data_IF_111170740457
#
_entry.id   IF_111170740457
#
_cell.length_a   1.000
_cell.length_b   1.000
_cell.length_c   1.000
_cell.angle_alpha   90.00
_cell.angle_beta   90.00
_cell.angle_gamma   90.00
#
_symmetry.space_group_name_H-M   'P 1'
#
loop_
_entity.id
_entity.type
_entity.pdbx_description
1 polymer ?
#
# COMPACT_ATOMS: atom_id res chain seq x y z
N UNK A 1 6.33 6.33 3.17
CA UNK A 1 5.89 6.80 1.74
C UNK A 1 5.37 8.28 2.31
N UNK A 2 5.52 9.03 1.01
CA UNK A 2 4.24 10.44 1.17
C UNK A 2 3.35 10.11 0.53
N UNK A 3 1.70 9.80 0.90
CA UNK A 3 0.78 9.18 -0.16
C UNK A 3 -0.12 11.01 -0.56
N UNK A 4 0.37 11.72 -1.35
CA UNK A 4 -0.61 13.06 -1.58
C UNK A 4 -1.42 12.60 -1.83
N UNK A 5 -2.39 12.79 -1.58
CA UNK A 5 -4.23 12.78 -2.04
C UNK A 5 -4.53 14.11 -3.45
N UNK A 6 -4.13 13.44 -4.45
CA UNK A 6 -4.67 13.72 -5.80
C UNK A 6 -5.64 14.93 -5.72
N UNK A 7 -6.76 14.91 -4.81
CA UNK A 7 -7.92 16.13 -4.72
C UNK A 7 -7.08 16.91 -4.08
N UNK A 8 -6.47 16.68 -2.85
CA UNK A 8 -6.13 17.93 -1.94
C UNK A 8 -5.14 19.01 -2.75
N UNK A 9 -4.32 17.74 -3.41
CA UNK A 9 -3.52 18.59 -4.67
C UNK A 9 -3.72 19.66 -5.19
N UNK A 10 -5.02 19.14 -6.01
CA UNK A 10 -5.85 19.60 -7.37
C UNK A 10 -6.69 20.75 -6.23
N UNK A 11 -7.38 20.55 -5.48
CA UNK A 11 -8.18 21.59 -4.24
C UNK A 11 -6.93 22.97 -4.28
N UNK A 12 -5.77 22.64 -3.56
CA UNK A 12 -5.09 23.60 -3.27
C UNK A 12 -4.35 24.81 -4.95
N UNK A 13 -3.80 23.64 -6.09
CA UNK A 13 -3.76 24.33 -7.11
C UNK A 13 -5.29 25.21 -7.70
N UNK A 14 -6.45 24.81 -7.32
CA UNK A 14 -7.50 25.42 -7.85
C UNK A 14 -7.80 26.97 -6.98
N UNK A 15 -7.55 26.63 -5.84
CA UNK A 15 -7.89 27.92 -5.18
C UNK A 15 -6.74 29.15 -5.36
N UNK A 16 -5.26 28.86 -5.77
CA UNK A 16 -4.96 29.40 -5.87
C UNK A 16 -4.56 30.84 -7.16
N UNK A 17 -5.02 29.43 -8.55
CA UNK A 17 -5.87 29.76 -9.60
C UNK A 17 -7.12 30.68 -9.73
N UNK A 18 -7.69 30.65 -8.71
CA UNK A 18 -9.48 31.47 -8.52
C UNK A 18 -8.54 32.45 -7.26
N UNK A 19 -7.76 33.30 -7.08
CA UNK A 19 -7.51 34.04 -6.26
C UNK A 19 -6.77 35.27 -7.57
N UNK A 20 -6.21 34.06 -8.28
CA UNK A 20 -5.38 34.43 -9.68
C UNK A 20 -6.21 35.22 -10.26
N UNK A 21 -7.09 34.63 -10.67
CA UNK A 21 -8.12 35.29 -11.62
C UNK A 21 -9.05 36.01 -11.07
N UNK A 22 -9.64 36.43 -9.63
CA UNK A 22 -9.80 37.59 -8.81
C UNK A 22 -8.60 39.00 -9.00
N UNK A 23 -7.00 38.47 -9.10
CA UNK A 23 -6.36 39.63 -9.40
C UNK A 23 -6.42 40.45 -10.73
N UNK A 24 -6.16 39.34 -11.68
CA UNK A 24 -6.46 39.96 -13.20
C UNK A 24 -7.26 40.61 -13.12
N UNK A 25 -8.52 40.86 -12.67
CA UNK A 25 -10.48 41.27 -12.55
C UNK A 25 -9.73 42.71 -12.29
N UNK A 26 -8.59 42.93 -11.24
CA UNK A 26 -8.81 44.14 -10.17
C UNK A 26 -8.72 45.73 -10.42
N UNK A 27 -9.04 45.75 -11.91
CA UNK A 27 -9.21 47.17 -12.05
C UNK A 27 -7.63 47.50 -12.73
N UNK A 28 -7.90 48.79 -12.90
CA UNK A 28 -6.48 49.32 -13.27
C UNK A 28 -5.50 49.88 -12.19
N UNK A 29 -4.21 50.14 -12.23
CA UNK A 29 -2.75 50.01 -11.88
C UNK A 29 -2.97 51.17 -10.61
N UNK A 30 -3.79 52.00 -10.83
CA UNK A 30 -4.24 52.82 -10.19
C UNK A 30 -5.00 52.69 -8.44
N UNK A 31 -6.14 52.17 -9.46
CA UNK A 31 -7.05 51.12 -8.24
C UNK A 31 -6.20 49.65 -7.62
N UNK A 32 -5.62 49.04 -8.16
CA UNK A 32 -4.88 48.03 -7.43
C UNK A 32 -3.81 48.48 -6.15
N UNK A 33 -3.43 49.88 -6.28
CA UNK A 33 -2.90 50.58 -4.65
C UNK A 33 -3.95 51.45 -3.67
N UNK A 34 -5.35 51.17 -4.33
CA UNK A 34 -5.84 51.09 -3.14
C UNK A 34 -6.44 50.75 -2.16
N UNK A 35 -6.68 51.07 -1.16
CA UNK A 35 -7.40 49.94 -0.01
C UNK A 35 -8.22 49.35 -0.36
N UNK A 36 -7.94 47.54 -0.56
CA UNK A 36 -8.95 46.59 -0.82
C UNK A 36 -10.64 47.09 0.41
N UNK A 37 -11.39 46.62 -0.29
CA UNK A 37 -12.53 46.71 -0.02
C UNK A 37 -13.11 45.46 0.84
N UNK A 38 -13.98 45.67 1.89
CA UNK A 38 -14.36 44.74 3.22
C UNK A 38 -14.79 43.42 2.25
N UNK A 39 -15.65 43.41 0.75
CA UNK A 39 -16.41 42.55 1.07
C UNK A 39 -15.35 41.58 -0.26
N UNK A 40 -14.46 42.73 -0.90
CA UNK A 40 -13.17 41.59 -1.47
C UNK A 40 -12.15 41.17 -0.67
N UNK A 41 -12.10 41.76 0.62
CA UNK A 41 -11.03 41.06 1.64
C UNK A 41 -12.06 39.55 2.40
N UNK A 42 -13.29 39.31 2.61
CA UNK A 42 -13.86 38.52 2.72
C UNK A 42 -14.34 37.62 2.20
N UNK A 43 -14.12 37.51 0.87
CA UNK A 43 -14.37 36.92 -0.56
C UNK A 43 -12.67 35.76 -0.75
N UNK A 44 -11.41 36.50 -0.31
CA UNK A 44 -10.69 36.52 -0.15
C UNK A 44 -10.00 35.35 1.05
N UNK A 45 -10.49 35.96 1.96
CA UNK A 45 -10.24 35.05 3.39
C UNK A 45 -11.13 33.76 3.36
N UNK A 46 -12.11 33.43 2.60
CA UNK A 46 -12.88 32.06 2.47
C UNK A 46 -11.74 31.40 1.54
N UNK A 47 -11.37 31.64 0.36
CA UNK A 47 -10.26 31.15 -0.95
C UNK A 47 -9.69 30.64 0.07
N UNK A 48 -8.71 31.42 1.01
CA UNK A 48 -7.37 31.49 1.64
C UNK A 48 -7.79 30.45 2.89
N UNK A 49 -8.95 30.60 3.20
CA UNK A 49 -9.05 29.99 4.89
C UNK A 49 -9.53 28.06 4.17
N UNK A 50 -9.87 27.95 2.58
CA UNK A 50 -10.35 26.53 1.53
C UNK A 50 -8.67 26.03 1.81
N UNK A 51 -7.64 27.10 1.10
CA UNK A 51 -6.45 26.78 0.24
C UNK A 51 -5.41 25.94 1.65
N UNK A 52 -5.63 26.35 3.01
CA UNK A 52 -5.09 26.26 4.07
C UNK A 52 -4.65 24.36 4.42
N UNK A 53 -6.21 24.15 4.86
CA UNK A 53 -5.88 22.59 4.58
C UNK A 53 -5.16 21.86 3.87
N UNK A 54 -5.78 22.00 3.03
CA UNK A 54 -5.46 21.37 1.83
C UNK A 54 -3.58 21.64 1.38
N UNK A 55 -3.22 22.63 1.77
CA UNK A 55 -1.47 22.76 1.93
C UNK A 55 -0.65 22.27 2.92
N UNK A 56 -1.54 21.83 3.95
CA UNK A 56 -1.43 20.75 5.50
C UNK A 56 -1.54 19.86 4.96
N UNK A 57 -2.50 19.01 4.15
CA UNK A 57 -2.39 17.53 3.91
C UNK A 57 -1.35 17.64 2.93
N UNK A 58 -1.11 18.29 2.05
CA UNK A 58 0.79 17.96 0.92
C UNK A 58 1.67 18.13 1.69
N UNK A 59 1.80 18.30 3.39
CA UNK A 59 2.73 18.75 4.40
C UNK A 59 3.77 19.65 3.31
N UNK A 60 3.43 20.92 2.74
CA UNK A 60 3.49 22.09 2.05
C UNK A 60 4.09 22.58 3.30
N UNK A 61 4.49 22.65 4.11
CA UNK A 61 4.82 23.74 5.34
C UNK A 61 5.30 25.12 5.27
N UNK A 62 5.70 25.58 3.75
CA UNK A 62 6.35 26.53 3.97
C UNK A 62 5.26 27.61 3.05
N UNK A 63 4.80 26.54 1.89
CA UNK A 63 3.22 27.22 1.21
C UNK A 63 2.50 27.60 2.64
N UNK A 64 1.42 27.08 3.70
CA UNK A 64 1.07 27.24 4.54
C UNK A 64 1.46 27.95 5.32
N UNK A 65 2.67 27.73 5.88
CA UNK A 65 3.40 29.41 6.66
C UNK A 65 2.67 30.44 5.77
N UNK A 66 2.77 30.81 4.32
CA UNK A 66 2.90 31.73 3.67
C UNK A 66 1.08 32.23 3.63
N UNK A 67 0.65 30.63 3.30
CA UNK A 67 -1.47 31.50 3.01
C UNK A 67 -1.84 31.77 4.39
N UNK A 68 -1.12 31.05 5.31
CA UNK A 68 -1.75 32.08 7.37
C UNK A 68 -1.37 33.35 7.63
N UNK A 69 -0.17 33.91 6.87
CA UNK A 69 0.44 35.21 7.02
C UNK A 69 -0.89 35.94 6.15
N UNK A 70 -0.94 35.71 5.05
CA UNK A 70 -1.92 36.10 3.82
C UNK A 70 -3.25 36.80 4.42
N UNK A 71 -3.86 35.04 5.02
CA UNK A 71 -4.99 35.09 5.82
C UNK A 71 -4.97 35.96 7.24
N UNK A 72 -3.95 36.57 7.60
CA UNK A 72 -3.66 37.29 9.25
C UNK A 72 -4.18 38.83 8.49
N UNK A 73 -3.38 39.26 7.54
CA UNK A 73 -3.16 40.24 6.75
C UNK A 73 -4.59 40.92 5.95
N UNK A 74 -5.55 39.24 5.84
CA UNK A 74 -6.55 39.66 5.19
C UNK A 74 -7.83 39.74 6.04
N UNK A 75 -7.46 39.19 7.51
CA UNK A 75 -8.56 39.50 8.63
C UNK A 75 -8.21 41.08 9.29
N UNK A 76 -7.04 40.58 9.25
CA UNK A 76 -7.01 42.77 10.35
C UNK A 76 -7.96 44.08 9.38
N UNK A 77 -8.30 44.55 10.19
CA UNK A 77 -8.62 46.43 9.58
C UNK A 77 -7.20 47.38 8.80
N UNK A 78 -6.01 46.77 8.91
CA UNK A 78 -4.82 47.22 8.13
C UNK A 78 -5.19 47.77 6.82
N UNK A 79 -4.38 48.65 6.00
CA UNK A 79 -4.37 49.02 5.11
C UNK A 79 -3.68 47.89 4.03
N UNK A 80 -4.65 47.38 3.33
CA UNK A 80 -4.19 46.58 2.07
C UNK A 80 -4.72 46.63 0.74
N UNK A 81 -3.83 46.13 -0.09
CA UNK A 81 -3.73 46.60 -1.63
C UNK A 81 -3.91 45.04 -2.88
N UNK A 82 -4.25 45.43 -3.95
CA UNK A 82 -4.74 44.60 -4.52
C UNK A 82 -3.00 44.16 -4.90
N UNK A 83 -1.54 44.79 -4.72
CA UNK A 83 -0.49 44.74 -5.53
C UNK A 83 0.40 44.19 -4.13
N UNK A 84 -0.11 44.09 -2.70
CA UNK A 84 -0.08 43.18 -1.16
C UNK A 84 -0.51 41.62 -1.70
N UNK A 85 -1.78 41.74 -1.77
CA UNK A 85 -2.42 39.96 -2.03
C UNK A 85 -1.26 39.92 -3.55
N UNK A 86 -0.62 40.46 -4.76
CA UNK A 86 -0.15 39.65 -5.71
C UNK A 86 1.36 39.15 -5.16
N UNK A 87 1.54 39.76 -4.15
CA UNK A 87 2.99 39.46 -3.81
C UNK A 87 2.75 38.43 -2.66
N UNK A 88 1.64 38.25 -1.99
CA UNK A 88 1.81 37.01 -1.20
C UNK A 88 0.88 35.78 -1.71
N UNK A 89 0.53 35.67 -2.71
CA UNK A 89 0.39 34.90 -3.55
C UNK A 89 1.37 34.50 -4.36
N UNK A 90 2.07 35.43 -4.79
CA UNK A 90 3.57 34.88 -5.49
C UNK A 90 4.33 34.15 -4.69
N UNK A 91 4.28 34.41 -3.39
CA UNK A 91 5.24 33.79 -2.18
C UNK A 91 4.49 32.26 -2.04
N UNK A 92 3.37 32.50 -1.51
CA UNK A 92 2.43 31.04 -1.57
C UNK A 92 2.82 30.14 -2.70
N UNK A 93 2.58 30.50 -3.99
CA UNK A 93 2.87 30.22 -5.29
C UNK A 93 4.41 29.24 -5.82
N UNK A 94 5.05 30.11 -5.13
CA UNK A 94 6.92 30.14 -5.46
C UNK A 94 7.45 29.27 -4.16
N UNK A 95 6.90 29.07 -3.29
CA UNK A 95 6.99 27.80 -2.05
C UNK A 95 6.71 26.84 -2.74
N UNK A 96 5.18 27.06 -2.78
CA UNK A 96 4.88 25.54 -3.41
C UNK A 96 5.45 25.17 -4.02
N UNK A 97 5.76 25.40 -5.41
CA UNK A 97 6.83 25.11 -6.65
C UNK A 97 7.93 24.34 -5.69
N UNK A 98 8.72 25.15 -4.73
CA UNK A 98 9.97 24.97 -4.50
C UNK A 98 9.60 23.93 -3.57
N UNK A 99 8.45 23.50 -2.72
CA UNK A 99 8.21 22.18 -1.89
C UNK A 99 8.16 21.00 -2.99
N UNK A 100 7.10 21.76 -3.84
CA UNK A 100 6.94 20.23 -4.86
C UNK A 100 8.19 19.64 -5.81
N UNK A 101 8.91 20.61 -5.86
CA UNK A 101 10.54 20.04 -6.65
C UNK A 101 11.58 19.40 -5.68
N UNK A 102 11.02 19.46 -4.29
CA UNK A 102 11.73 18.33 -3.40
C UNK A 102 11.51 17.20 -3.30
N UNK A 103 9.85 17.12 -3.93
CA UNK A 103 9.33 15.54 -3.98
C UNK A 103 9.57 14.78 -4.89
N UNK A 104 8.93 13.48 -4.69
CA UNK A 104 8.85 12.92 -6.36
C UNK A 104 7.27 11.75 -6.19
N UNK A 105 6.61 12.26 -7.21
CA UNK A 105 5.00 11.90 -6.64
C UNK A 105 5.22 10.74 -8.21
N UNK A 106 4.83 9.46 -7.36
CA UNK A 106 4.71 8.08 -8.14
C UNK A 106 2.99 8.02 -8.46
N UNK A 107 2.64 7.51 -9.07
CA UNK A 107 1.46 7.21 -9.41
C UNK A 107 1.29 6.12 -9.64
N UNK A 108 0.59 5.14 -8.98
CA UNK A 108 -0.27 3.75 -9.60
C UNK A 108 -0.97 3.53 -10.44
N UNK A 109 -1.23 2.83 -10.84
CA UNK A 109 -2.62 2.50 -11.62
C UNK A 109 -3.73 2.20 -10.95
N UNK A 110 -4.98 2.38 -10.89
CA UNK A 110 -6.27 1.99 -10.55
C UNK A 110 -5.75 0.52 -9.66
N UNK A 111 -5.50 -0.25 -10.39
CA UNK A 111 -5.23 -1.79 -10.76
C UNK A 111 -4.34 -2.14 -9.47
N UNK A 112 -2.98 -1.08 -9.82
CA UNK A 112 -2.04 -1.61 -8.39
C UNK A 112 -2.29 -0.76 -7.31
N UNK A 113 -3.49 -0.27 -7.42
CA UNK A 113 -3.87 1.11 -6.20
C UNK A 113 -4.11 -0.69 -5.56
N UNK A 114 -4.68 -1.53 -5.73
CA UNK A 114 -5.71 -2.71 -4.81
C UNK A 114 -4.91 -3.54 -4.19
N UNK A 115 -3.43 -3.21 -4.66
CA UNK A 115 -2.45 -3.68 -4.18
C UNK A 115 -1.88 -3.14 -2.52
N UNK A 116 -2.23 -2.14 -2.51
CA UNK A 116 -2.12 -1.43 -1.40
C UNK A 116 -2.73 -1.60 -0.24
N UNK A 117 -4.10 -2.41 -0.35
CA UNK A 117 -5.10 -2.73 0.60
C UNK A 117 -4.37 -3.37 1.74
N UNK A 118 -4.87 -3.60 3.12
CA UNK A 118 -4.33 -4.54 4.20
C UNK A 118 -4.15 -5.84 3.81
N UNK A 119 -3.41 -6.51 4.84
CA UNK A 119 -3.28 -7.55 4.44
C UNK A 119 -4.63 -8.76 4.74
N UNK A 120 -5.48 -8.30 5.73
CA UNK A 120 -6.78 -8.79 5.83
C UNK A 120 -7.61 -8.39 5.00
N UNK A 121 -7.78 -7.55 3.79
CA UNK A 121 -8.40 -7.35 3.09
C UNK A 121 -8.11 -7.67 1.66
N UNK A 122 -6.95 -8.07 1.22
CA UNK A 122 -6.05 -9.03 0.33
C UNK A 122 -6.32 -10.37 0.63
N UNK A 123 -6.43 -10.97 1.54
CA UNK A 123 -6.69 -12.10 2.04
C UNK A 123 -8.05 -12.56 1.98
N UNK A 124 -9.03 -11.47 2.52
CA UNK A 124 -10.28 -12.00 3.17
C UNK A 124 -10.31 -12.73 4.56
N UNK A 125 -12.21 -12.97 4.79
CA UNK A 125 -12.19 -13.06 6.12
C UNK A 125 -11.66 -14.06 6.87
N UNK A 126 -12.14 -15.56 6.42
CA UNK A 126 -11.74 -17.05 6.55
C UNK A 126 -10.17 -17.10 6.72
N UNK A 127 -8.63 -16.39 5.63
CA UNK A 127 -7.59 -16.26 5.61
C UNK A 127 -7.38 -15.37 7.16
N UNK A 128 -7.51 -14.36 7.23
CA UNK A 128 -7.56 -13.58 8.27
C UNK A 128 -7.69 -14.45 9.59
N UNK A 129 -8.67 -15.10 9.46
CA UNK A 129 -9.50 -15.80 11.20
C UNK A 129 -8.72 -16.91 11.20
N UNK A 130 -8.04 -17.77 10.53
CA UNK A 130 -7.46 -19.08 10.40
C UNK A 130 -6.07 -18.82 10.52
N UNK A 131 -5.48 -17.94 9.39
CA UNK A 131 -3.87 -17.83 9.33
C UNK A 131 -3.12 -16.66 9.73
N UNK A 132 -3.81 -15.71 11.11
CA UNK A 132 -3.60 -14.32 11.04
C UNK A 132 -2.11 -14.03 10.92
N UNK A 133 -0.95 -14.73 11.23
CA UNK A 133 0.20 -14.75 11.16
C UNK A 133 0.76 -14.58 9.74
N UNK A 134 -0.01 -14.86 8.83
CA UNK A 134 0.71 -14.79 6.96
C UNK A 134 0.31 -13.71 6.63
N UNK A 135 -0.59 -12.62 7.74
CA UNK A 135 -0.98 -11.07 6.71
C UNK A 135 -0.24 -10.11 6.52
N UNK A 136 0.96 -10.44 7.55
CA UNK A 136 2.26 -9.15 7.10
C UNK A 136 3.03 -9.22 5.30
N UNK A 137 3.04 -10.93 6.07
CA UNK A 137 4.01 -11.18 4.50
C UNK A 137 3.27 -11.05 3.27
N UNK A 138 2.04 -11.27 3.72
CA UNK A 138 0.82 -11.02 2.22
C UNK A 138 0.36 -9.82 1.64
N UNK A 139 0.92 -8.85 3.24
CA UNK A 139 0.08 -7.43 2.94
C UNK A 139 1.37 -6.74 2.03
N UNK A 140 3.28 -7.25 2.16
CA UNK A 140 4.29 -6.43 2.18
C UNK A 140 4.52 -7.54 0.59
N UNK A 141 4.37 -8.42 0.20
CA UNK A 141 4.20 -9.21 -1.17
C UNK A 141 3.18 -8.54 -1.68
N UNK A 142 2.20 -8.29 -1.51
CA UNK A 142 1.11 -7.24 -2.67
C UNK A 142 1.78 -5.59 -2.59
N UNK A 143 2.22 -4.97 -1.36
CA UNK A 143 2.88 -3.93 -1.45
C UNK A 143 4.28 -3.73 -2.41
N UNK A 144 4.79 -4.84 -2.65
CA UNK A 144 6.05 -4.62 -3.37
C UNK A 144 5.49 -4.69 -4.80
N UNK A 145 4.56 -5.73 -4.76
CA UNK A 145 4.06 -5.75 -6.36
C UNK A 145 3.67 -4.25 -6.89
N UNK A 146 2.81 -3.77 -6.03
CA UNK A 146 2.40 -2.27 -6.20
C UNK A 146 3.39 -1.43 -6.77
N UNK A 147 4.65 -1.50 -6.42
CA UNK A 147 5.38 -0.62 -6.61
C UNK A 147 6.83 -1.32 -7.31
N UNK A 148 6.20 -2.02 -8.10
CA UNK A 148 7.38 -2.33 -8.97
C UNK A 148 8.58 -3.21 -8.36
N UNK A 149 8.84 -3.97 -7.13
CA UNK A 149 9.18 -4.96 -6.68
C UNK A 149 8.93 -6.48 -6.80
N UNK A 150 9.01 -6.98 -7.63
CA UNK A 150 8.82 -8.37 -8.76
C UNK A 150 9.00 -9.45 -7.19
N UNK A 151 10.25 -9.41 -7.36
CA UNK A 151 11.48 -10.73 -6.64
C UNK A 151 11.22 -9.87 -5.12
N UNK A 152 10.84 -9.34 -4.54
CA UNK A 152 10.27 -8.64 -3.34
C UNK A 152 8.98 -8.99 -2.94
N UNK A 153 8.49 -9.24 -3.87
CA UNK A 153 6.78 -9.76 -3.81
C UNK A 153 6.84 -11.16 -3.83
N UNK A 154 7.45 -11.59 -4.71
CA UNK A 154 8.27 -13.31 -4.63
C UNK A 154 8.98 -13.72 -3.60
N UNK A 155 9.77 -13.35 -2.46
CA UNK A 155 10.69 -13.16 -1.84
C UNK A 155 9.59 -13.27 -0.49
N UNK A 156 8.54 -12.34 -0.04
CA UNK A 156 7.24 -12.34 0.81
C UNK A 156 6.63 -13.59 0.49
N UNK A 157 6.09 -13.96 -0.46
CA UNK A 157 5.33 -14.82 -1.16
C UNK A 157 6.13 -16.32 -0.73
N UNK A 158 7.02 -16.24 -0.62
CA UNK A 158 7.76 -17.47 0.11
C UNK A 158 7.99 -17.53 1.62
N UNK A 159 8.00 -16.83 2.38
CA UNK A 159 7.64 -17.17 3.79
C UNK A 159 6.45 -17.13 4.16
N UNK A 160 5.37 -16.29 3.52
CA UNK A 160 4.39 -17.13 3.50
C UNK A 160 3.62 -18.80 3.67
N UNK A 161 4.67 -18.68 2.39
CA UNK A 161 4.55 -20.74 2.68
C UNK A 161 5.12 -21.53 3.51
N UNK A 162 6.67 -20.37 4.30
CA UNK A 162 6.97 -21.38 5.14
C UNK A 162 5.71 -21.03 6.51
N UNK A 163 4.75 -20.43 6.41
CA UNK A 163 4.37 -20.53 7.51
C UNK A 163 3.23 -21.95 7.34
N UNK A 164 2.44 -21.69 5.94
CA UNK A 164 1.90 -22.79 5.46
C UNK A 164 2.41 -24.09 5.80
N UNK A 165 3.59 -24.21 5.51
CA UNK A 165 4.58 -25.66 5.56
C UNK A 165 4.44 -25.88 6.92
N UNK A 166 4.27 -25.34 7.96
CA UNK A 166 4.50 -25.68 9.40
C UNK A 166 3.13 -25.79 9.63
N UNK A 167 2.10 -24.79 9.57
CA UNK A 167 0.15 -25.54 9.84
C UNK A 167 0.44 -26.72 9.13
N UNK A 168 0.45 -26.98 8.27
CA UNK A 168 0.49 -28.33 7.53
C UNK A 168 0.82 -29.68 8.36
N UNK A 169 2.23 -29.88 8.75
CA UNK A 169 2.80 -30.40 9.26
C UNK A 169 2.29 -30.62 10.82
N UNK A 170 1.79 -29.86 11.45
CA UNK A 170 0.73 -29.32 12.42
C UNK A 170 -0.20 -30.42 12.26
N UNK A 171 -0.75 -29.92 11.28
CA UNK A 171 -2.16 -31.12 11.06
C UNK A 171 -2.18 -31.94 10.98
N UNK A 172 -0.89 -32.66 10.44
CA UNK A 172 -0.66 -34.57 10.35
C UNK A 172 0.13 -34.92 11.24
N UNK A 173 0.30 -33.74 12.69
CA UNK A 173 0.93 -34.19 14.19
C UNK A 173 2.15 -34.49 13.62
N UNK A 174 3.28 -33.62 12.64
CA UNK A 174 4.28 -33.89 12.67
C UNK A 174 5.24 -33.09 13.66
N UNK A 175 6.09 -33.66 14.80
CA UNK A 175 6.83 -32.29 15.40
C UNK A 175 7.42 -31.82 15.10
N UNK A 176 7.78 -30.49 15.44
CA UNK A 176 8.54 -29.56 15.47
C UNK A 176 10.00 -30.21 15.42
N UNK A 177 10.81 -29.12 14.02
CA UNK A 177 12.18 -29.92 13.89
C UNK A 177 12.92 -29.32 14.66
N UNK A 178 13.90 -30.23 15.45
CA UNK A 178 14.50 -30.34 16.64
C UNK A 178 16.23 -29.67 16.10
N UNK A 179 16.70 -30.00 14.73
CA UNK A 179 17.56 -29.24 14.27
C UNK A 179 17.54 -28.15 13.17
N UNK A 180 18.53 -27.13 13.15
CA UNK A 180 18.28 -26.51 12.08
C UNK A 180 18.23 -27.38 10.70
N UNK A 181 19.41 -28.12 10.32
CA UNK A 181 18.70 -28.72 9.24
C UNK A 181 17.71 -29.82 8.94
N UNK A 182 16.99 -29.77 9.87
CA UNK A 182 15.62 -30.35 9.27
C UNK A 182 14.65 -29.31 9.00
N UNK A 183 14.85 -28.06 9.13
CA UNK A 183 14.23 -26.62 9.04
C UNK A 183 14.32 -26.24 7.77
N UNK A 184 14.74 -26.97 6.67
CA UNK A 184 15.26 -26.64 5.31
C UNK A 184 13.41 -27.48 4.80
N UNK A 185 13.32 -26.77 3.48
CA UNK A 185 11.73 -27.08 2.92
C UNK A 185 11.96 -28.35 2.31
N UNK A 186 12.84 -28.95 1.49
CA UNK A 186 12.70 -30.21 1.09
C UNK A 186 12.79 -31.15 2.46
N UNK A 187 13.11 -31.08 3.49
CA UNK A 187 13.14 -32.10 4.73
C UNK A 187 11.94 -32.00 4.92
N UNK A 188 11.10 -30.47 5.49
CA UNK A 188 9.67 -30.48 5.60
C UNK A 188 8.47 -31.42 4.88
N UNK A 189 9.08 -30.95 3.56
CA UNK A 189 8.27 -31.84 2.25
C UNK A 189 7.90 -33.46 2.48
N UNK A 190 9.34 -34.02 2.99
CA UNK A 190 9.76 -35.33 2.54
C UNK A 190 9.20 -36.02 4.24
N UNK A 191 8.95 -35.07 5.30
CA UNK A 191 8.12 -35.54 6.23
C UNK A 191 6.95 -35.12 6.45
N UNK A 192 6.13 -34.44 5.79
CA UNK A 192 4.54 -34.38 5.23
C UNK A 192 4.25 -34.98 4.83
N UNK A 193 4.98 -35.84 3.58
CA UNK A 193 4.47 -37.10 2.72
C UNK A 193 4.63 -37.90 3.64
N UNK A 194 5.65 -38.49 4.47
CA UNK A 194 5.84 -39.08 5.28
C UNK A 194 4.63 -39.56 6.06
N UNK A 195 4.14 -38.22 6.91
CA UNK A 195 3.22 -38.09 7.69
C UNK A 195 1.62 -38.11 7.12
N UNK A 196 0.99 -37.93 5.36
CA UNK A 196 0.42 -38.25 4.96
C UNK A 196 0.13 -39.70 4.65
N UNK A 197 1.08 -40.06 4.46
CA UNK A 197 0.98 -41.76 4.38
C UNK A 197 0.89 -42.46 5.49
N UNK A 198 0.95 -41.98 6.41
CA UNK A 198 0.65 -42.25 8.06
C UNK A 198 -1.21 -41.98 8.62
N UNK A 199 -1.62 -41.16 7.98
CA UNK A 199 -3.06 -40.39 8.59
C UNK A 199 -3.66 -40.90 7.23
N UNK A 200 -3.50 -41.12 6.07
CA UNK A 200 -4.26 -41.74 4.41
C UNK A 200 -3.66 -42.82 4.09
N UNK A 201 -3.51 -44.06 4.86
CA UNK A 201 -2.99 -45.29 4.03
C UNK A 201 -3.87 -45.36 2.97
N UNK A 202 -3.43 -45.65 1.85
CA UNK A 202 -3.85 -46.37 0.91
C UNK A 202 -4.50 -45.34 -0.17
N UNK A 203 -5.02 -45.29 -1.26
CA UNK A 203 -5.69 -44.15 -2.31
C UNK A 203 -6.60 -43.57 -2.02
N UNK A 204 -6.40 -41.82 -1.52
CA UNK A 204 -7.37 -41.48 -1.23
C UNK A 204 -8.58 -41.45 -2.23
N UNK A 205 -10.11 -41.44 -1.82
CA UNK A 205 -11.05 -41.53 -2.63
C UNK A 205 -11.42 -39.53 -3.39
N UNK A 206 -11.99 -39.43 -4.53
CA UNK A 206 -12.49 -38.18 -4.48
C UNK A 206 -13.00 -37.43 -3.40
N UNK A 207 -12.38 -36.03 -3.51
CA UNK A 207 -13.42 -35.31 -2.13
C UNK A 207 -13.03 -35.29 -1.24
N UNK A 208 -12.14 -36.52 -0.33
CA UNK A 208 -11.68 -37.18 0.69
C UNK A 208 -10.74 -36.16 1.21
N UNK A 209 -10.71 -36.14 2.47
CA UNK A 209 -9.91 -35.35 3.17
C UNK A 209 -8.62 -35.97 2.53
N UNK A 210 -8.27 -36.72 2.76
CA UNK A 210 -6.90 -37.61 2.55
C UNK A 210 -6.41 -37.10 0.96
N UNK A 211 -7.27 -36.52 0.17
CA UNK A 211 -6.85 -35.94 -1.52
C UNK A 211 -7.12 -34.59 -1.38
N UNK A 212 -7.50 -34.29 -0.72
CA UNK A 212 -7.76 -32.51 -0.48
C UNK A 212 -6.03 -32.23 -0.32
N UNK A 213 -5.82 -33.06 1.12
CA UNK A 213 -4.17 -32.55 1.70
C UNK A 213 -3.36 -33.53 0.44
N UNK A 214 -3.78 -34.52 -0.12
CA UNK A 214 -2.60 -34.69 -1.14
C UNK A 214 -2.27 -33.55 -2.83
N UNK A 215 -3.44 -32.73 -2.80
CA UNK A 215 -3.83 -31.56 -4.04
C UNK A 215 -2.48 -30.63 -2.87
N UNK A 216 -2.60 -30.32 -1.49
CA UNK A 216 -2.09 -29.32 -0.66
C UNK A 216 -0.63 -29.31 -1.09
N UNK A 217 -0.38 -30.68 -0.83
CA UNK A 217 1.62 -31.20 -0.89
C UNK A 217 1.33 -31.19 -2.90
N UNK A 218 0.86 -31.53 -3.46
CA UNK A 218 1.22 -32.03 -4.90
C UNK A 218 1.59 -30.24 -5.42
N UNK A 219 0.95 -29.33 -4.91
CA UNK A 219 1.18 -28.03 -5.08
C UNK A 219 1.76 -27.27 -4.53
N UNK A 220 2.33 -27.96 -3.31
CA UNK A 220 3.87 -27.06 -2.26
C UNK A 220 4.75 -27.55 -3.05
N UNK A 221 4.86 -29.29 -3.35
CA UNK A 221 6.28 -29.62 -4.08
C UNK A 221 6.66 -29.43 -5.55
N UNK A 222 5.84 -28.52 -6.02
CA UNK A 222 5.61 -28.24 -7.43
C UNK A 222 6.00 -26.46 -6.91
N UNK A 223 6.31 -25.75 -6.24
CA UNK A 223 6.33 -24.65 -5.85
C UNK A 223 7.95 -24.73 -5.24
N UNK A 224 8.42 -25.53 -4.59
CA UNK A 224 9.76 -25.80 -3.97
C UNK A 224 10.80 -25.06 -5.09
N UNK A 225 11.14 -25.94 -6.23
CA UNK A 225 12.48 -25.64 -6.63
C UNK A 225 12.13 -24.69 -7.74
N UNK A 226 10.86 -24.14 -9.02
CA UNK A 226 11.19 -23.10 -9.69
C UNK A 226 10.69 -21.56 -8.74
N UNK A 227 10.09 -21.48 -7.76
CA UNK A 227 10.36 -20.33 -7.34
C UNK A 227 10.52 -20.17 -5.88
N UNK A 228 10.87 -21.23 -4.97
CA UNK A 228 11.96 -20.60 -3.98
C UNK A 228 13.43 -20.36 -4.02
N UNK A 229 13.66 -21.88 -4.84
CA UNK A 229 15.11 -22.48 -4.79
C UNK A 229 15.86 -20.67 -5.82
N UNK A 230 15.07 -20.62 -6.63
CA UNK A 230 15.38 -19.40 -7.76
C UNK A 230 15.12 -17.91 -7.06
N UNK A 231 14.82 -17.67 -5.98
CA UNK A 231 13.89 -16.74 -5.53
C UNK A 231 15.27 -16.81 -4.35
N UNK A 232 15.88 -17.42 -3.57
CA UNK A 232 17.06 -17.62 -2.83
C UNK A 232 18.44 -17.42 -3.33
N UNK A 233 18.49 -17.97 -4.61
CA UNK A 233 19.71 -17.66 -5.82
C UNK A 233 19.72 -16.54 -6.19
N UNK A 234 20.43 -15.64 -6.51
CA UNK A 234 20.81 -14.75 -7.00
C UNK A 234 20.51 -14.70 -9.08
N UNK A 235 20.19 -16.33 -9.25
CA UNK A 235 20.16 -16.28 -11.05
C UNK A 235 18.75 -16.14 -11.35
N UNK A 236 17.80 -15.86 -10.79
CA UNK A 236 16.73 -15.44 -11.28
C UNK A 236 16.13 -14.10 -10.83
N UNK A 237 15.25 -12.78 -11.49
CA UNK A 237 14.72 -11.84 -11.34
C UNK A 237 13.30 -12.42 -12.18
N UNK A 238 12.74 -11.75 -11.26
CA UNK A 238 10.87 -12.10 -11.47
C UNK A 238 10.22 -10.62 -12.25
N UNK A 239 9.80 -10.95 -13.57
CA UNK A 239 8.84 -10.07 -13.96
C UNK A 239 7.55 -9.90 -13.35
N UNK A 240 6.56 -8.63 -13.47
CA UNK A 240 5.48 -8.18 -12.59
C UNK A 240 4.65 -8.96 -12.20
N UNK A 241 4.20 -9.73 -13.90
CA UNK A 241 3.34 -10.38 -14.19
C UNK A 241 3.64 -12.32 -13.25
N UNK A 242 4.67 -12.83 -13.25
CA UNK A 242 4.88 -13.47 -12.36
C UNK A 242 5.01 -13.53 -11.43
N UNK A 243 5.53 -12.65 -10.39
CA UNK A 243 5.19 -12.19 -9.14
C UNK A 243 3.53 -12.32 -8.83
N UNK A 244 2.76 -11.78 -9.61
CA UNK A 244 1.84 -11.62 -9.61
C UNK A 244 1.17 -13.33 -9.68
N UNK A 245 1.00 -14.04 -10.78
CA UNK A 245 0.82 -15.19 -10.40
C UNK A 245 1.44 -15.98 -9.41
N UNK A 246 2.34 -15.54 -8.94
CA UNK A 246 2.45 -16.43 -7.78
C UNK A 246 2.13 -15.68 -6.41
N UNK A 247 1.83 -14.44 -5.82
CA UNK A 247 0.94 -13.91 -5.19
C UNK A 247 -0.55 -14.72 -5.12
N UNK A 248 -0.77 -14.93 -6.02
CA UNK A 248 -2.39 -15.15 -6.07
C UNK A 248 -2.44 -16.83 -5.98
N UNK A 249 -1.24 -17.85 -6.54
CA UNK A 249 -1.29 -19.07 -6.16
C UNK A 249 -1.21 -19.15 -4.86
N UNK A 250 -0.37 -18.39 -4.14
CA UNK A 250 0.02 -18.47 -2.59
C UNK A 250 -1.05 -17.89 -1.90
N UNK A 251 -1.87 -17.24 -2.35
CA UNK A 251 -3.32 -16.74 -1.51
C UNK A 251 -4.52 -17.95 -2.00
N UNK A 252 -4.75 -18.83 -2.75
CA UNK A 252 -5.62 -19.72 -2.90
C UNK A 252 -5.19 -20.62 -2.67
N UNK A 253 -4.13 -20.91 -2.16
CA UNK A 253 -3.35 -22.44 -1.41
C UNK A 253 -3.63 -21.91 -0.12
N UNK A 254 -3.64 -20.65 0.64
CA UNK A 254 -4.14 -20.57 2.12
C UNK A 254 -5.40 -20.81 2.06
N UNK A 255 -6.24 -19.89 1.28
CA UNK A 255 -7.67 -20.41 1.03
C UNK A 255 -8.15 -21.53 1.35
N UNK A 256 -7.68 -22.64 0.30
CA UNK A 256 -7.93 -24.16 0.37
C UNK A 256 -7.58 -24.53 1.96
N UNK A 257 -6.50 -24.15 2.28
CA UNK A 257 -5.94 -24.67 3.52
C UNK A 257 -6.77 -24.46 5.02
N UNK A 258 -7.07 -22.95 4.91
CA UNK A 258 -8.21 -22.50 5.81
C UNK A 258 -9.77 -22.88 5.90
N UNK A 259 -10.06 -23.77 4.66
CA UNK A 259 -11.31 -24.45 5.01
C UNK A 259 -11.30 -25.88 5.31
N UNK A 260 -9.88 -26.32 5.92
CA UNK A 260 -9.47 -27.59 6.60
C UNK A 260 -9.05 -27.51 7.58
N UNK A 261 -7.88 -26.58 8.17
CA UNK A 261 -7.20 -26.43 9.16
C UNK A 261 -6.27 -24.85 9.14
N UNK A 262 -6.46 -24.27 10.89
CA UNK A 262 -5.62 -23.33 11.03
C UNK A 262 -4.45 -22.82 11.23
N UNK A 263 -3.57 -21.85 11.23
CA UNK A 263 -2.51 -22.14 11.63
C UNK A 263 -1.47 -22.78 12.92
N UNK A 264 -2.35 -23.19 13.80
CA UNK A 264 -1.71 -24.42 14.66
C UNK A 264 -2.20 -25.77 14.19
N UNK A 265 -2.86 -25.96 12.78
CA UNK A 265 -2.92 -26.93 12.70
C UNK A 265 -4.36 -27.57 12.72
N UNK A 266 -5.12 -27.28 13.90
CA UNK A 266 -6.67 -27.33 14.38
C UNK A 266 -7.82 -27.73 12.98
N UNK A 267 -8.48 -28.12 13.19
CA UNK A 267 -9.85 -28.50 12.27
C UNK A 267 -10.21 -27.37 11.77
N UNK A 268 -10.85 -26.68 10.72
CA UNK A 268 -11.42 -25.57 10.64
C UNK A 268 -13.10 -25.72 10.41
#
# INVERSE_FOLDING_TARGET
MLEINGRLFMNAVMEIRRVQAIIEHSGSDEQRRENMDRRSRDILLRNTDDMVPSLQQLHARLSETSALRLREMLSNDDYFTWTDLTAAMADIESRLRDELDLVRIFVLSPAMAAYLLTGSDLCGPRITSHFPSVLFEMEEAAKCLAVLRPTASVFHSMRTLEIAISALAKFLGIPDPSKPSERNWGAMLHSIKGGMAKKYPGPSMPHSEGALIEGLYASLDAIRNPWRNATMHVENIYQPHEAEHILRCVNMLLLQMSNIFDEEGQPA
#
